data_IF_533520417969
#
_entry.id   IF_533520417969
#
_cell.length_a   1.000
_cell.length_b   1.000
_cell.length_c   1.000
_cell.angle_alpha   90.00
_cell.angle_beta   90.00
_cell.angle_gamma   90.00
#
_symmetry.space_group_name_H-M   'P 1'
#
loop_
_entity.id
_entity.type
_entity.pdbx_description
1 polymer ?
#
# COMPACT_ATOMS: atom_id res chain seq x y z
N UNK A 1 16.96 -20.66 -25.34
CA UNK A 1 16.06 -20.43 -24.18
C UNK A 1 15.90 -19.03 -24.60
N UNK A 2 14.34 -18.66 -25.38
CA UNK A 2 13.93 -17.30 -25.26
C UNK A 2 14.34 -16.85 -23.70
N UNK A 3 15.70 -15.31 -23.75
CA UNK A 3 15.73 -14.86 -22.63
C UNK A 3 14.38 -14.09 -22.29
N UNK A 4 13.20 -14.44 -21.54
CA UNK A 4 11.56 -14.14 -21.20
C UNK A 4 12.38 -12.33 -20.52
N UNK A 5 11.55 -11.76 -22.13
CA UNK A 5 12.23 -10.00 -21.85
C UNK A 5 11.31 -9.47 -20.80
N UNK A 6 11.91 -9.32 -19.59
CA UNK A 6 11.09 -8.56 -18.56
C UNK A 6 10.46 -7.02 -19.24
N UNK A 7 9.33 -7.12 -18.98
CA UNK A 7 8.28 -6.18 -19.22
C UNK A 7 8.94 -4.85 -18.62
N UNK A 8 9.23 -4.94 -17.49
CA UNK A 8 9.64 -3.72 -16.40
C UNK A 8 10.70 -4.24 -15.52
N UNK A 9 11.73 -3.92 -14.93
CA UNK A 9 12.87 -4.07 -14.37
C UNK A 9 12.12 -4.08 -12.61
N UNK A 10 12.65 -4.65 -11.68
CA UNK A 10 12.44 -4.62 -10.08
C UNK A 10 12.60 -3.13 -9.85
N UNK A 11 14.01 -2.69 -10.52
CA UNK A 11 14.35 -1.19 -10.10
C UNK A 11 13.14 0.19 -10.49
N UNK A 12 12.71 -0.19 -12.32
CA UNK A 12 11.87 0.76 -12.73
C UNK A 12 10.40 0.20 -11.84
N UNK A 13 9.67 -0.76 -11.25
CA UNK A 13 8.64 -1.05 -10.78
C UNK A 13 8.55 -0.04 -9.32
N UNK A 14 9.72 -0.52 -8.48
CA UNK A 14 9.93 0.14 -7.98
C UNK A 14 9.92 1.94 -7.38
N UNK A 15 10.61 2.44 -8.42
CA UNK A 15 10.33 3.81 -8.77
C UNK A 15 9.26 3.72 -9.09
N UNK A 16 8.35 3.36 -9.99
CA UNK A 16 7.11 3.66 -9.87
C UNK A 16 6.03 3.70 -9.17
N UNK A 17 6.17 3.02 -8.12
CA UNK A 17 5.44 2.82 -6.42
C UNK A 17 5.72 3.76 -5.97
N UNK A 18 6.93 4.40 -5.47
CA UNK A 18 7.41 5.54 -4.97
C UNK A 18 6.78 6.51 -5.47
N UNK A 19 6.80 6.67 -6.85
CA UNK A 19 6.71 7.96 -7.25
C UNK A 19 4.96 8.20 -7.34
N UNK A 20 4.31 6.92 -7.47
CA UNK A 20 2.85 6.82 -7.08
C UNK A 20 2.09 7.11 -5.81
N UNK A 21 2.99 6.62 -4.66
CA UNK A 21 3.05 6.63 -3.23
C UNK A 21 2.89 8.37 -2.77
N UNK A 22 4.07 8.81 -3.67
CA UNK A 22 4.16 10.37 -3.45
C UNK A 22 2.99 11.15 -4.02
N UNK A 23 2.67 10.91 -5.17
CA UNK A 23 1.22 11.29 -5.60
C UNK A 23 -0.26 11.25 -5.05
N UNK A 24 -0.04 10.14 -4.54
CA UNK A 24 -1.33 9.73 -3.68
C UNK A 24 -1.23 10.13 -2.27
N UNK A 25 0.00 10.87 -1.77
CA UNK A 25 0.43 11.48 -0.31
C UNK A 25 -0.31 12.88 -0.90
N UNK A 26 -0.08 13.43 -2.05
CA UNK A 26 -0.18 14.66 -2.05
C UNK A 26 -1.77 15.09 -2.92
N UNK A 27 -2.23 14.11 -3.37
CA UNK A 27 -3.92 14.30 -3.65
C UNK A 27 -4.44 14.07 -2.26
N UNK A 28 -3.94 13.05 -1.68
CA UNK A 28 -4.98 12.89 -0.03
C UNK A 28 -4.78 14.34 0.88
N UNK A 29 -3.60 14.93 1.11
CA UNK A 29 -3.54 16.19 1.87
C UNK A 29 -4.35 16.75 0.95
N UNK A 30 -4.12 17.07 -0.30
CA UNK A 30 -5.19 18.10 -0.85
C UNK A 30 -6.50 17.84 -0.59
N UNK A 31 -7.54 16.71 -1.20
CA UNK A 31 -8.34 15.98 -0.78
C UNK A 31 -8.86 16.76 0.87
N UNK A 32 -7.83 15.78 1.97
CA UNK A 32 -8.14 16.16 3.30
C UNK A 32 -7.99 17.51 3.77
N UNK A 33 -7.50 18.19 3.23
CA UNK A 33 -7.24 19.80 3.45
C UNK A 33 -8.94 20.55 3.42
N UNK A 34 -9.24 19.89 1.96
CA UNK A 34 -10.26 20.94 1.20
C UNK A 34 -11.45 20.03 1.92
N UNK A 35 -11.58 18.95 1.87
CA UNK A 35 -12.77 18.74 3.09
C UNK A 35 -12.76 18.93 4.74
N UNK A 36 -12.11 18.48 5.17
CA UNK A 36 -11.59 18.33 6.13
C UNK A 36 -10.65 19.97 7.25
N UNK A 37 -10.51 20.33 6.36
CA UNK A 37 -9.66 21.67 6.78
C UNK A 37 -8.34 21.77 7.36
N UNK A 38 -8.55 20.47 8.86
CA UNK A 38 -7.03 20.19 9.65
C UNK A 38 -6.44 18.45 9.67
N UNK A 39 -8.05 18.19 9.32
CA UNK A 39 -7.98 16.82 9.58
C UNK A 39 -6.99 15.56 8.53
N UNK A 40 -6.58 16.56 7.07
CA UNK A 40 -6.51 16.42 5.95
C UNK A 40 -4.90 15.12 6.47
N UNK A 41 -3.89 15.89 7.23
CA UNK A 41 -3.08 15.28 7.26
C UNK A 41 -2.92 13.74 7.50
N UNK A 42 -3.65 12.76 7.89
CA UNK A 42 -4.14 11.93 7.99
C UNK A 42 -3.99 11.14 6.80
N UNK A 43 -4.83 11.50 5.72
CA UNK A 43 -4.90 11.34 4.19
C UNK A 43 -3.47 11.78 3.47
N UNK A 44 -2.48 12.25 4.21
CA UNK A 44 -1.12 12.57 3.81
C UNK A 44 -0.60 10.63 3.94
N UNK A 45 -0.80 10.23 5.17
CA UNK A 45 0.08 9.11 5.11
C UNK A 45 -0.68 8.08 4.24
N UNK A 46 -1.50 7.89 3.62
CA UNK A 46 -2.21 6.77 2.35
C UNK A 46 -0.97 6.48 1.35
N UNK A 47 0.27 7.75 1.18
CA UNK A 47 1.01 7.42 0.33
C UNK A 47 2.49 6.13 1.29
N UNK A 48 2.84 6.85 2.22
CA UNK A 48 3.87 6.11 2.99
C UNK A 48 3.12 4.70 3.08
N UNK A 49 2.21 4.41 3.74
CA UNK A 49 1.18 3.32 4.09
C UNK A 49 1.31 1.84 2.71
N UNK A 50 0.96 2.62 1.34
CA UNK A 50 1.07 2.16 0.29
C UNK A 50 2.52 1.94 -0.01
N UNK A 51 3.61 2.50 0.00
CA UNK A 51 5.06 2.46 -0.23
C UNK A 51 5.30 0.94 0.96
N UNK A 52 5.05 1.35 1.76
CA UNK A 52 5.42 0.22 3.01
C UNK A 52 4.98 -0.95 2.13
N UNK A 53 3.74 -1.26 2.26
CA UNK A 53 2.62 -2.37 1.79
C UNK A 53 3.52 -3.13 0.54
N UNK A 54 4.23 -2.28 -0.47
CA UNK A 54 4.73 -2.22 -1.26
C UNK A 54 6.20 -3.00 -1.24
N UNK A 55 7.04 -2.39 -0.10
CA UNK A 55 8.32 -2.82 0.72
C UNK A 55 7.90 -4.40 0.65
N UNK A 56 6.71 -4.65 2.06
CA UNK A 56 6.42 -5.89 2.44
C UNK A 56 6.05 -6.98 1.63
N UNK A 57 5.32 -6.22 0.54
CA UNK A 57 5.21 -7.47 -0.67
C UNK A 57 6.24 -7.94 -1.41
N UNK A 58 7.20 -7.38 -1.66
CA UNK A 58 8.21 -7.36 -2.26
C UNK A 58 9.56 -8.18 -1.43
N UNK A 59 9.40 -7.52 0.17
CA UNK A 59 9.91 -9.30 1.20
C UNK A 59 9.41 -10.25 1.20
N UNK A 60 7.77 -10.25 1.09
CA UNK A 60 7.72 -12.15 1.09
C UNK A 60 7.33 -12.63 -0.51
N UNK A 61 7.78 -12.05 -1.07
CA UNK A 61 7.74 -12.60 -2.70
C UNK A 61 8.78 -12.78 -3.03
N UNK A 62 9.82 -12.28 -2.69
CA UNK A 62 11.45 -12.22 -2.74
C UNK A 62 12.16 -13.53 -3.41
N UNK A 63 12.75 -14.15 -4.08
CA UNK A 63 13.21 -14.93 -4.19
C UNK A 63 14.71 -15.18 -3.37
N UNK A 64 14.45 -16.02 -3.07
CA UNK A 64 15.83 -16.79 -1.93
C UNK A 64 16.82 -17.56 -3.08
N UNK A 65 18.44 -17.52 -3.42
CA UNK A 65 18.47 -18.84 -4.21
C UNK A 65 19.63 -19.42 -3.43
N UNK A 66 19.42 -19.37 -2.02
CA UNK A 66 20.28 -20.31 -1.05
C UNK A 66 19.21 -21.13 -0.42
N UNK A 67 17.88 -20.93 -0.23
CA UNK A 67 17.08 -22.10 0.14
C UNK A 67 16.31 -22.36 -0.94
N UNK A 68 15.78 -22.00 -2.10
CA UNK A 68 15.38 -22.16 -3.49
C UNK A 68 13.67 -21.39 -3.11
N UNK A 69 13.77 -20.91 -2.28
CA UNK A 69 12.22 -20.37 -1.61
C UNK A 69 12.16 -19.21 -3.11
N UNK A 70 10.55 -19.21 -3.07
CA UNK A 70 10.00 -18.39 -4.28
C UNK A 70 8.77 -17.81 -3.38
N UNK A 71 8.36 -16.69 -2.77
CA UNK A 71 7.35 -16.44 -1.96
C UNK A 71 6.22 -16.72 -3.00
N UNK A 72 6.21 -15.99 -4.47
CA UNK A 72 5.05 -15.84 -5.33
C UNK A 72 4.20 -17.42 -5.54
N UNK A 73 5.39 -18.41 -5.68
CA UNK A 73 4.87 -20.06 -5.80
C UNK A 73 3.99 -20.10 -4.66
N UNK A 74 3.55 -19.83 -3.54
CA UNK A 74 3.03 -19.75 -2.58
C UNK A 74 1.85 -19.71 -1.96
N UNK A 75 0.54 -20.20 -2.55
CA UNK A 75 -1.18 -19.60 -2.16
C UNK A 75 -0.81 -19.06 -0.72
N UNK A 76 -0.32 -19.93 0.42
CA UNK A 76 -0.49 -19.76 1.45
C UNK A 76 0.02 -18.10 1.79
N UNK A 77 1.40 -17.78 0.93
CA UNK A 77 1.77 -16.44 1.36
C UNK A 77 1.18 -15.03 0.75
N UNK A 78 0.37 -15.60 -0.56
CA UNK A 78 -0.59 -14.74 -0.98
C UNK A 78 -1.52 -14.35 -1.08
N UNK A 79 -2.08 -15.62 -0.09
CA UNK A 79 -3.44 -15.70 1.09
C UNK A 79 -2.92 -14.87 2.53
N UNK A 80 -2.46 -14.96 3.50
CA UNK A 80 -1.39 -13.85 4.20
C UNK A 80 -1.59 -12.22 3.57
N UNK A 81 -0.61 -12.23 2.44
CA UNK A 81 -1.01 -11.05 1.69
C UNK A 81 -1.96 -10.26 2.08
N UNK A 82 -3.06 -10.92 1.37
CA UNK A 82 -4.16 -10.46 1.28
C UNK A 82 -5.34 -10.08 2.09
N UNK A 83 -4.88 -11.07 3.05
CA UNK A 83 -5.43 -10.83 4.91
C UNK A 83 -5.14 -9.46 5.39
N UNK A 84 -3.25 -9.23 5.28
CA UNK A 84 -2.73 -8.20 5.98
C UNK A 84 -3.19 -6.72 5.72
N UNK A 85 -3.90 -6.57 3.02
CA UNK A 85 -4.42 -5.83 2.97
C UNK A 85 -5.80 -5.29 3.60
N UNK A 86 -6.49 -6.81 3.92
CA UNK A 86 -7.88 -6.26 3.83
C UNK A 86 -8.16 -5.70 5.74
N UNK A 87 -7.02 -6.13 6.42
CA UNK A 87 -7.07 -5.73 8.04
C UNK A 87 -6.03 -4.39 8.15
N UNK A 88 -5.19 -3.95 7.14
CA UNK A 88 -5.17 -2.68 7.26
C UNK A 88 -6.17 -1.80 6.63
N UNK A 89 -6.60 -2.14 5.47
CA UNK A 89 -7.60 -1.00 5.04
C UNK A 89 -9.29 -1.15 5.92
N UNK A 90 -9.42 -2.37 6.76
CA UNK A 90 -10.58 -2.02 7.88
C UNK A 90 -10.16 -0.96 8.75
N UNK A 91 -8.79 -1.14 9.40
CA UNK A 91 -8.64 -0.55 10.38
C UNK A 91 -7.89 1.11 9.86
N UNK A 92 -7.67 1.43 8.57
CA UNK A 92 -7.52 2.88 8.38
C UNK A 92 -8.99 3.54 7.64
N UNK A 93 -10.02 2.69 7.55
CA UNK A 93 -11.66 2.54 7.59
C UNK A 93 -12.23 3.16 8.65
N UNK A 94 -11.69 2.03 9.85
CA UNK A 94 -12.00 2.67 11.21
C UNK A 94 -11.68 3.69 12.31
N UNK A 95 -10.18 3.89 11.45
CA UNK A 95 -9.59 5.38 12.08
C UNK A 95 -10.40 6.96 11.08
N UNK A 96 -10.44 6.59 9.88
CA UNK A 96 -11.34 7.27 9.17
C UNK A 96 -12.52 7.80 10.04
N UNK A 97 -13.72 7.20 9.90
CA UNK A 97 -14.93 7.47 10.64
C UNK A 97 -14.52 7.55 12.34
N UNK A 98 -14.04 7.55 12.59
CA UNK A 98 -13.38 7.99 14.15
C UNK A 98 -12.86 9.10 14.48
N UNK A 99 -11.96 9.29 13.66
CA UNK A 99 -10.75 10.34 14.36
C UNK A 99 -11.03 11.46 13.03
N UNK A 100 -11.45 11.68 11.66
CA UNK A 100 -11.56 12.42 10.45
C UNK A 100 -12.42 12.93 9.83
N UNK A 101 -13.68 12.29 9.71
CA UNK A 101 -14.52 12.67 9.08
C UNK A 101 -16.14 11.93 10.53
N UNK A 102 -15.78 11.79 11.55
CA UNK A 102 -16.96 11.14 12.56
C UNK A 102 -18.19 11.91 12.40
N UNK A 103 -18.71 12.72 11.50
CA UNK A 103 -20.23 12.85 10.96
C UNK A 103 -21.45 12.36 10.84
N UNK A 104 -22.45 12.12 12.07
CA UNK A 104 -23.90 12.30 12.03
C UNK A 104 -23.73 10.35 12.99
N UNK A 105 -23.40 10.22 13.78
CA UNK A 105 -23.66 8.93 14.45
C UNK A 105 -25.36 9.48 15.61
N UNK A 106 -25.93 10.50 15.18
CA UNK A 106 -26.66 11.47 15.99
C UNK A 106 -28.23 11.94 14.39
N UNK A 107 -28.92 10.48 14.40
CA UNK A 107 -30.14 11.01 14.30
C UNK A 107 -30.65 9.38 13.99
#
# INVERSE_FOLDING_TARGET
MQALQELISPAQSNFLVMVASLVLSIIGAGIGFWAAKTRGLILILSGPLVWLLWQGHQWITRYDPQSGYFGLNKVWVLAFETVVFVALGALCGWIWNRVIAPEKQGK
#
